data_IF_255022488288
#
_entry.id   IF_255022488288
#
_cell.length_a   1.000
_cell.length_b   1.000
_cell.length_c   1.000
_cell.angle_alpha   90.00
_cell.angle_beta   90.00
_cell.angle_gamma   90.00
#
_symmetry.space_group_name_H-M   'P 1'
#
loop_
_entity.id
_entity.type
_entity.pdbx_description
1 polymer ?
#
# COMPACT_ATOMS: atom_id res chain seq x y z
N UNK A 1 -36.76 6.48 16.78
CA UNK A 1 -36.32 4.94 15.85
C UNK A 1 -34.67 5.60 15.47
N UNK A 2 -33.77 4.36 16.02
CA UNK A 2 -32.08 4.86 15.44
C UNK A 2 -32.27 4.43 13.96
N UNK A 3 -31.91 5.35 13.12
CA UNK A 3 -31.61 4.25 11.25
C UNK A 3 -30.49 3.97 11.54
N UNK A 4 -30.92 2.75 11.12
CA UNK A 4 -29.69 1.35 10.46
C UNK A 4 -29.19 2.12 9.11
N UNK A 5 -27.97 2.70 9.12
CA UNK A 5 -27.25 3.38 7.98
C UNK A 5 -26.74 1.90 7.41
N UNK A 6 -26.92 1.66 6.38
CA UNK A 6 -26.27 0.69 5.40
C UNK A 6 -25.01 1.48 4.26
N UNK A 7 -23.99 0.63 4.52
CA UNK A 7 -23.30 1.38 2.79
C UNK A 7 -22.62 -0.12 2.25
N UNK A 8 -22.27 0.01 1.26
CA UNK A 8 -22.08 -0.80 0.01
C UNK A 8 -20.48 -0.23 -0.24
N UNK A 9 -19.56 -1.30 0.10
CA UNK A 9 -18.54 -0.57 -0.66
C UNK A 9 -17.46 -1.98 -1.70
N UNK A 10 -17.61 -1.13 -2.75
CA UNK A 10 -16.82 -2.55 -3.70
C UNK A 10 -15.68 -1.85 -3.90
N UNK A 11 -14.61 -2.27 -3.62
CA UNK A 11 -13.01 -2.55 -3.94
C UNK A 11 -12.74 -3.02 -5.31
N UNK A 12 -11.54 -2.38 -5.67
CA UNK A 12 -10.85 -2.97 -7.28
C UNK A 12 -12.16 -2.98 -8.19
N UNK A 13 -13.12 -1.81 -8.32
CA UNK A 13 -14.32 -1.57 -9.23
C UNK A 13 -13.60 -1.72 -10.28
N UNK A 14 -12.35 -0.93 -10.47
CA UNK A 14 -12.00 -1.17 -12.10
C UNK A 14 -11.58 -3.06 -12.67
N UNK A 15 -11.91 -3.76 -11.77
CA UNK A 15 -11.78 -5.14 -12.47
C UNK A 15 -12.95 -5.60 -13.38
N UNK A 16 -14.13 -4.52 -12.98
CA UNK A 16 -15.39 -4.40 -13.36
C UNK A 16 -15.24 -3.94 -15.07
N UNK A 17 -14.29 -2.77 -15.04
CA UNK A 17 -14.00 -2.21 -16.53
C UNK A 17 -13.74 -2.81 -17.58
N UNK A 18 -13.82 -3.22 -18.19
CA UNK A 18 -13.04 -4.13 -19.62
C UNK A 18 -11.76 -3.78 -19.75
N UNK A 19 -10.98 -4.50 -20.36
CA UNK A 19 -9.47 -3.71 -20.46
C UNK A 19 -9.44 -3.45 -22.00
N UNK A 20 -9.99 -3.40 -22.76
CA UNK A 20 -10.73 -3.24 -24.49
C UNK A 20 -11.56 -2.30 -24.30
N UNK A 21 -11.79 -1.05 -23.58
CA UNK A 21 -12.54 -0.42 -22.88
C UNK A 21 -14.04 -0.51 -24.26
N UNK A 22 -14.44 -1.37 -24.53
CA UNK A 22 -15.85 -1.59 -25.55
C UNK A 22 -16.67 -0.44 -24.73
N UNK A 23 -17.02 0.37 -25.35
CA UNK A 23 -18.73 1.35 -25.17
C UNK A 23 -19.82 0.86 -24.73
N UNK A 24 -19.96 -0.75 -25.50
CA UNK A 24 -21.33 -1.57 -25.37
C UNK A 24 -21.05 -1.92 -23.52
N UNK A 25 -19.84 -2.55 -23.08
CA UNK A 25 -19.62 -3.01 -22.05
C UNK A 25 -19.75 -2.24 -21.09
N UNK A 26 -19.40 -1.07 -21.35
CA UNK A 26 -19.21 0.37 -20.13
C UNK A 26 -20.36 0.51 -19.64
N UNK A 27 -20.85 1.05 -21.06
CA UNK A 27 -22.22 1.31 -21.18
C UNK A 27 -23.62 0.39 -19.71
N UNK A 28 -23.65 -0.93 -20.40
CA UNK A 28 -24.39 -1.89 -19.48
C UNK A 28 -24.24 -1.84 -17.79
N UNK A 29 -22.13 -1.72 -17.67
CA UNK A 29 -21.84 -1.60 -16.48
C UNK A 29 -21.93 -0.28 -15.58
N UNK A 30 -22.45 0.57 -16.17
CA UNK A 30 -23.41 1.82 -16.11
C UNK A 30 -24.98 1.62 -15.59
N UNK A 31 -25.19 0.93 -16.65
CA UNK A 31 -27.02 0.36 -15.82
C UNK A 31 -26.65 -0.44 -14.88
N UNK A 32 -25.78 -1.03 -14.93
CA UNK A 32 -25.56 -2.44 -14.00
C UNK A 32 -25.73 -1.50 -12.29
N UNK A 33 -24.65 -0.51 -12.41
CA UNK A 33 -24.68 0.93 -11.18
C UNK A 33 -26.02 1.15 -10.64
N UNK A 34 -26.62 1.91 -11.84
CA UNK A 34 -27.65 2.40 -11.64
C UNK A 34 -28.78 1.52 -11.08
N UNK A 35 -28.83 0.81 -11.55
CA UNK A 35 -29.98 -0.06 -10.33
C UNK A 35 -29.36 -0.75 -9.27
N UNK A 36 -28.17 -0.84 -9.00
CA UNK A 36 -28.02 -1.46 -7.78
C UNK A 36 -28.41 -0.37 -6.83
N UNK A 37 -27.55 1.25 -7.27
CA UNK A 37 -28.17 2.14 -6.49
C UNK A 37 -29.33 2.47 -6.52
N UNK A 38 -30.58 2.01 -7.62
CA UNK A 38 -31.84 2.54 -7.42
C UNK A 38 -32.57 1.43 -6.69
N UNK A 39 -32.28 0.49 -6.37
CA UNK A 39 -32.46 -1.24 -5.87
C UNK A 39 -32.31 -1.08 -4.64
N UNK A 40 -31.53 -0.91 -4.39
CA UNK A 40 -30.55 -1.08 -3.03
C UNK A 40 -31.04 -0.12 -2.05
N UNK A 41 -31.72 1.08 -2.42
CA UNK A 41 -31.19 2.51 -1.45
C UNK A 41 -30.25 2.40 -0.43
N UNK A 42 -28.85 2.03 -0.81
CA UNK A 42 -27.51 1.66 0.43
C UNK A 42 -26.60 2.44 -0.90
N UNK A 43 -26.37 3.40 0.70
CA UNK A 43 -25.03 4.53 -0.21
C UNK A 43 -24.08 3.42 -0.34
N UNK A 44 -23.10 4.04 -1.70
CA UNK A 44 -21.69 2.91 -2.44
C UNK A 44 -20.75 3.69 -2.18
N UNK A 45 -19.87 3.35 -2.32
CA UNK A 45 -18.35 3.67 -2.50
C UNK A 45 -18.15 3.03 -3.55
N UNK A 46 -17.76 3.39 -4.11
CA UNK A 46 -16.79 2.33 -5.59
C UNK A 46 -15.39 2.88 -5.65
N UNK A 47 -14.09 1.81 -5.07
CA UNK A 47 -13.13 2.40 -4.78
C UNK A 47 -12.35 1.55 -6.47
N UNK A 48 -11.06 2.21 -6.28
CA UNK A 48 -10.49 1.42 -7.22
C UNK A 48 -9.41 2.55 -8.06
N UNK A 49 -8.92 2.26 -9.39
CA UNK A 49 -8.02 2.50 -9.91
C UNK A 49 -8.41 3.99 -11.11
N UNK A 50 -7.90 4.99 -11.36
CA UNK A 50 -8.31 6.17 -12.13
C UNK A 50 -9.56 6.14 -13.01
N UNK A 51 -9.72 5.03 -13.88
CA UNK A 51 -10.08 4.78 -15.30
C UNK A 51 -11.75 3.94 -14.72
N UNK A 52 -11.58 3.55 -13.15
CA UNK A 52 -12.67 2.53 -12.84
C UNK A 52 -13.80 3.95 -12.52
N UNK A 53 -13.73 5.54 -12.86
CA UNK A 53 -14.78 6.19 -13.50
C UNK A 53 -15.43 6.47 -14.65
N UNK A 54 -15.03 5.71 -15.22
CA UNK A 54 -15.46 5.50 -16.79
C UNK A 54 -17.28 5.43 -17.05
N UNK A 55 -17.60 3.92 -16.17
CA UNK A 55 -18.82 3.85 -16.23
C UNK A 55 -19.76 4.71 -15.85
N UNK A 56 -19.16 5.40 -14.81
CA UNK A 56 -19.98 6.61 -13.84
C UNK A 56 -20.11 8.03 -14.59
N UNK A 57 -19.26 7.94 -15.70
CA UNK A 57 -18.38 9.27 -17.04
C UNK A 57 -19.81 9.18 -18.04
N UNK A 58 -19.80 7.80 -18.27
CA UNK A 58 -20.90 7.89 -19.58
C UNK A 58 -22.48 8.03 -19.29
N UNK A 59 -22.73 7.41 -18.15
CA UNK A 59 -24.37 7.45 -17.74
C UNK A 59 -24.44 8.82 -16.84
N UNK A 60 -25.21 10.22 -17.71
CA UNK A 60 -25.49 10.88 -16.85
C UNK A 60 -26.12 10.57 -15.75
N UNK A 61 -27.36 10.10 -15.45
CA UNK A 61 -27.93 9.72 -14.79
C UNK A 61 -27.05 9.04 -13.16
N UNK A 62 -26.11 8.88 -13.57
CA UNK A 62 -24.93 8.86 -12.43
C UNK A 62 -24.49 10.02 -11.29
N UNK A 63 -24.34 11.27 -12.67
CA UNK A 63 -24.33 12.29 -12.09
C UNK A 63 -24.46 12.71 -10.83
N UNK A 64 -25.30 12.79 -10.89
CA UNK A 64 -26.49 13.75 -9.75
C UNK A 64 -26.42 12.02 -8.58
N UNK A 65 -26.10 11.09 -8.66
CA UNK A 65 -25.90 10.23 -7.35
C UNK A 65 -24.35 9.82 -7.10
N UNK A 66 -23.91 9.77 -7.46
CA UNK A 66 -22.10 9.78 -7.60
C UNK A 66 -21.34 10.84 -7.50
N UNK A 67 -22.06 12.17 -6.75
CA UNK A 67 -21.57 13.58 -6.68
C UNK A 67 -20.15 13.47 -5.84
N UNK A 68 -19.57 12.23 -4.64
CA UNK A 68 -18.23 12.60 -4.34
C UNK A 68 -17.29 11.77 -5.05
N UNK A 69 -16.81 12.34 -6.01
CA UNK A 69 -15.36 12.17 -6.38
C UNK A 69 -14.21 12.23 -5.56
N UNK A 70 -13.55 11.36 -4.69
CA UNK A 70 -12.09 11.39 -3.87
C UNK A 70 -11.37 10.51 -4.95
N UNK A 71 -9.59 11.60 -4.90
CA UNK A 71 -8.80 10.77 -5.56
C UNK A 71 -7.78 11.13 -4.21
N UNK A 72 -7.32 10.06 -4.07
CA UNK A 72 -6.39 9.44 -2.54
C UNK A 72 -5.09 9.80 -3.46
N UNK A 73 -4.19 10.80 -3.28
CA UNK A 73 -3.04 10.72 -3.58
C UNK A 73 -1.81 10.49 -2.98
N UNK A 74 -0.62 10.17 -3.36
CA UNK A 74 1.02 10.69 -2.83
C UNK A 74 0.52 11.64 -1.78
N UNK A 75 0.97 11.11 -0.61
CA UNK A 75 1.55 12.09 0.24
C UNK A 75 2.50 13.35 -0.26
N UNK A 76 2.49 14.50 -0.86
CA UNK A 76 3.61 15.30 -0.92
C UNK A 76 4.65 15.62 -0.37
N UNK A 77 5.62 15.90 -0.87
CA UNK A 77 7.12 16.41 0.21
C UNK A 77 7.04 17.77 -0.34
N UNK A 78 6.76 18.47 0.76
CA UNK A 78 7.34 19.96 0.90
C UNK A 78 8.39 19.74 2.17
N UNK A 79 9.72 20.52 2.18
CA UNK A 79 10.31 20.66 2.59
C UNK A 79 10.02 21.58 4.07
N UNK A 80 9.86 21.40 5.34
CA UNK A 80 9.88 22.76 6.12
C UNK A 80 10.06 23.70 5.93
N UNK A 81 9.45 24.87 6.09
CA UNK A 81 9.85 25.86 5.76
C UNK A 81 9.59 27.10 7.49
N UNK A 82 10.42 27.76 7.58
CA UNK A 82 10.31 29.02 8.62
C UNK A 82 8.90 29.50 8.28
N UNK A 83 8.09 29.20 9.18
CA UNK A 83 7.12 30.09 9.40
C UNK A 83 7.08 31.20 9.69
N UNK A 84 6.30 32.76 9.00
CA UNK A 84 6.55 33.70 8.99
C UNK A 84 6.40 34.41 10.34
N UNK A 85 5.69 33.38 11.35
CA UNK A 85 5.86 33.18 12.94
C UNK A 85 7.18 32.58 13.14
N UNK A 86 8.46 33.78 13.56
CA UNK A 86 9.66 33.23 14.42
C UNK A 86 9.72 31.84 15.33
N UNK A 87 9.88 30.80 14.59
CA UNK A 87 10.14 29.75 15.98
C UNK A 87 9.11 28.36 15.52
N UNK A 88 8.31 28.54 14.62
CA UNK A 88 7.40 27.12 14.22
C UNK A 88 8.02 26.80 12.71
N UNK A 89 8.01 25.53 12.88
CA UNK A 89 8.88 25.05 11.60
C UNK A 89 7.31 23.86 11.41
N UNK A 90 6.77 23.74 10.05
CA UNK A 90 5.72 23.49 9.74
C UNK A 90 6.08 22.04 9.49
N UNK A 91 5.57 20.98 10.24
CA UNK A 91 5.42 19.68 9.89
C UNK A 91 4.44 19.21 8.62
N UNK A 92 5.55 18.49 7.61
CA UNK A 92 4.51 18.07 6.54
C UNK A 92 3.49 16.78 6.98
N UNK A 93 2.51 17.14 6.53
CA UNK A 93 1.11 15.51 6.35
C UNK A 93 2.18 14.36 6.40
N UNK A 94 3.21 14.25 5.44
CA UNK A 94 3.74 12.82 5.78
C UNK A 94 4.53 12.73 6.78
N UNK A 95 5.21 13.51 7.39
CA UNK A 95 6.09 13.45 8.64
C UNK A 95 5.15 13.08 9.69
N UNK A 96 3.63 13.81 9.68
CA UNK A 96 2.40 13.43 10.54
C UNK A 96 1.99 12.47 10.45
N UNK A 97 2.12 11.75 9.04
CA UNK A 97 1.72 9.96 9.21
C UNK A 97 3.04 9.07 9.64
N UNK A 98 3.86 9.37 9.31
CA UNK A 98 5.22 8.74 10.24
C UNK A 98 5.22 8.76 11.13
N UNK A 99 4.98 9.65 12.78
CA UNK A 99 4.88 10.03 13.78
C UNK A 99 3.59 9.30 14.57
N UNK A 100 2.34 8.92 13.57
CA UNK A 100 1.54 7.98 14.02
C UNK A 100 1.82 6.55 13.88
N UNK A 101 2.09 6.51 12.53
CA UNK A 101 3.18 4.75 12.58
C UNK A 101 4.25 4.74 13.82
N UNK A 102 4.76 5.45 13.67
CA UNK A 102 5.89 5.32 14.97
C UNK A 102 5.02 5.32 16.77
N UNK A 103 4.54 5.76 16.71
CA UNK A 103 3.55 5.38 18.06
C UNK A 103 2.59 4.24 18.08
N UNK A 104 2.59 3.88 16.93
CA UNK A 104 1.73 2.63 16.53
C UNK A 104 2.48 1.15 17.19
N UNK A 105 4.08 1.23 16.70
CA UNK A 105 4.99 0.51 16.80
C UNK A 105 5.07 0.21 18.16
N UNK A 106 4.89 1.00 19.04
CA UNK A 106 5.38 1.05 20.56
C UNK A 106 6.41 0.39 21.03
N UNK A 107 7.64 0.41 20.06
CA UNK A 107 8.85 0.52 20.50
C UNK A 107 9.16 0.70 21.68
N UNK A 108 10.34 0.06 22.15
CA UNK A 108 10.98 0.81 23.49
C UNK A 108 11.98 2.21 23.15
N UNK A 109 12.46 2.23 22.01
CA UNK A 109 13.11 3.75 22.02
C UNK A 109 12.18 4.53 20.87
N UNK A 110 12.98 5.26 20.34
CA UNK A 110 12.24 6.75 19.33
C UNK A 110 13.29 5.91 18.05
N UNK A 111 12.42 5.66 17.35
CA UNK A 111 13.28 5.27 16.00
C UNK A 111 12.75 6.42 15.12
N UNK A 112 12.89 7.69 15.14
CA UNK A 112 12.88 9.42 15.08
C UNK A 112 12.59 8.98 13.33
N UNK A 113 11.46 8.13 13.21
CA UNK A 113 10.83 8.14 11.62
C UNK A 113 10.60 9.82 11.09
N UNK A 114 10.03 10.21 11.70
CA UNK A 114 9.15 11.94 11.68
C UNK A 114 10.48 12.86 11.07
N UNK A 115 11.71 12.51 11.40
CA UNK A 115 12.52 13.55 11.26
C UNK A 115 12.89 14.11 9.87
N UNK A 116 12.99 15.06 9.49
CA UNK A 116 13.11 15.72 8.15
C UNK A 116 13.83 15.22 7.66
N UNK A 117 14.58 14.60 7.68
CA UNK A 117 15.86 13.96 6.61
C UNK A 117 15.64 12.67 6.44
N UNK A 118 14.95 12.02 7.51
CA UNK A 118 15.13 10.69 7.27
C UNK A 118 13.63 10.09 6.58
N UNK A 119 12.78 10.82 7.47
CA UNK A 119 11.33 11.37 6.55
C UNK A 119 10.90 12.03 5.03
N UNK A 120 12.59 12.21 4.54
CA UNK A 120 12.61 12.89 3.15
C UNK A 120 13.52 11.66 2.27
N UNK A 121 13.99 10.72 3.34
CA UNK A 121 14.73 9.48 2.92
C UNK A 121 13.07 8.50 2.24
N UNK A 122 12.37 8.15 3.29
CA UNK A 122 11.50 7.34 3.41
C UNK A 122 10.50 7.33 1.90
N UNK A 123 10.14 9.34 2.07
CA UNK A 123 9.44 9.93 1.00
C UNK A 123 9.65 8.97 -0.05
N UNK A 124 10.98 9.58 -0.64
CA UNK A 124 11.76 9.31 -2.18
C UNK A 124 11.73 7.83 -2.04
N UNK A 125 12.05 6.97 -1.10
CA UNK A 125 12.23 5.40 -1.21
C UNK A 125 10.75 4.93 -2.11
N UNK A 126 9.52 5.47 -1.93
CA UNK A 126 8.05 4.95 -1.12
C UNK A 126 7.48 6.33 -2.53
N UNK A 127 8.13 7.05 -3.21
CA UNK A 127 7.05 7.88 -3.87
C UNK A 127 5.85 8.69 -2.68
N UNK A 128 5.68 8.99 -1.92
CA UNK A 128 5.10 9.08 -1.03
C UNK A 128 4.19 8.55 -0.73
N UNK A 129 3.83 7.04 -1.51
CA UNK A 129 2.44 6.54 -1.71
C UNK A 129 2.45 5.59 -0.04
N UNK A 130 1.28 5.65 0.45
CA UNK A 130 1.15 4.88 1.92
C UNK A 130 1.11 3.16 2.15
N UNK A 131 1.04 2.87 0.89
CA UNK A 131 0.82 1.14 0.77
C UNK A 131 2.39 0.73 0.64
N UNK A 132 3.42 1.44 -0.31
CA UNK A 132 4.27 1.46 -0.50
C UNK A 132 5.60 1.57 0.92
N UNK A 133 4.83 2.86 1.70
CA UNK A 133 5.14 3.11 2.85
C UNK A 133 5.21 1.82 4.17
N UNK A 134 3.89 1.64 4.24
CA UNK A 134 3.89 0.84 4.99
C UNK A 134 4.28 -0.64 4.78
N UNK A 135 4.32 -0.87 3.47
CA UNK A 135 5.26 -2.21 3.17
C UNK A 135 6.82 -2.28 3.55
N UNK A 136 7.44 -0.77 3.43
CA UNK A 136 8.59 -0.55 4.18
C UNK A 136 9.23 -0.34 5.10
N UNK A 137 7.70 0.18 6.25
CA UNK A 137 8.08 0.05 7.39
C UNK A 137 7.94 -1.41 8.44
N UNK A 138 7.21 -2.08 7.70
CA UNK A 138 6.07 -3.20 8.35
C UNK A 138 7.28 -4.18 8.20
N UNK A 139 8.10 -4.20 7.01
CA UNK A 139 9.06 -4.72 6.82
C UNK A 139 10.62 -5.02 7.50
N UNK A 140 10.61 -3.48 7.95
CA UNK A 140 11.57 -2.74 8.87
C UNK A 140 11.57 -3.04 10.08
N UNK A 141 10.28 -3.01 10.73
CA UNK A 141 10.00 -3.64 11.62
C UNK A 141 10.22 -5.16 12.13
N UNK A 142 9.50 -5.72 11.30
CA UNK A 142 10.24 -7.12 11.22
C UNK A 142 11.42 -7.99 11.21
N UNK A 143 11.97 -6.92 10.68
CA UNK A 143 13.88 -7.20 10.41
C UNK A 143 14.38 -6.77 11.71
N UNK A 144 13.84 -5.85 12.43
CA UNK A 144 14.11 -5.37 13.55
C UNK A 144 13.80 -6.15 14.65
N UNK A 145 12.88 -6.61 15.18
CA UNK A 145 11.85 -7.61 16.02
C UNK A 145 12.61 -8.78 15.98
N UNK A 146 13.03 -9.36 14.44
CA UNK A 146 13.86 -10.82 14.78
C UNK A 146 15.70 -10.54 15.12
N UNK A 147 15.62 -9.42 15.57
CA UNK A 147 16.97 -9.22 16.05
C UNK A 147 16.69 -8.52 17.46
N UNK A 148 16.07 -8.34 18.17
CA UNK A 148 15.89 -7.66 19.33
C UNK A 148 15.47 -6.56 19.50
N UNK A 149 16.14 -5.75 18.04
CA UNK A 149 15.94 -4.03 18.04
C UNK A 149 15.18 -3.53 19.03
N UNK A 150 15.76 -2.55 19.76
CA UNK A 150 14.49 -1.59 20.49
C UNK A 150 13.85 -0.32 19.72
N UNK A 151 14.53 0.18 18.20
CA UNK A 151 14.11 1.06 17.72
C UNK A 151 14.54 0.68 16.23
N UNK A 152 13.88 1.13 14.80
CA UNK A 152 14.26 1.17 13.94
C UNK A 152 15.68 1.80 13.30
N UNK A 153 16.54 0.94 13.08
CA UNK A 153 17.67 2.01 12.55
C UNK A 153 17.67 1.97 10.58
N UNK A 154 18.25 3.14 10.26
CA UNK A 154 18.41 2.84 8.92
C UNK A 154 18.94 2.27 8.13
N UNK A 155 19.68 0.51 9.29
CA UNK A 155 20.17 -0.83 8.23
C UNK A 155 19.03 -1.18 8.47
N UNK A 156 17.64 -1.11 9.01
CA UNK A 156 16.44 -2.09 9.02
C UNK A 156 15.69 -1.35 7.99
N UNK A 157 15.66 0.21 7.58
CA UNK A 157 15.26 0.38 6.07
C UNK A 157 15.52 0.17 5.29
N UNK A 158 17.07 0.42 5.19
CA UNK A 158 18.20 -0.28 3.82
C UNK A 158 17.38 -1.93 3.67
N UNK A 159 17.74 -2.99 4.10
CA UNK A 159 17.39 -4.17 4.18
C UNK A 159 16.03 -4.12 3.54
N UNK A 160 15.11 -3.91 4.59
CA UNK A 160 13.31 -3.72 3.80
C UNK A 160 13.46 -2.93 2.59
N UNK A 161 13.85 -1.66 2.18
CA UNK A 161 14.34 -1.15 0.84
C UNK A 161 14.39 -2.38 -0.44
N UNK A 162 15.80 -3.12 -0.05
CA UNK A 162 16.22 -4.00 -1.01
C UNK A 162 15.38 -5.01 -1.21
N UNK A 163 14.56 -5.50 0.50
CA UNK A 163 13.78 -6.84 0.10
C UNK A 163 12.32 -6.24 -0.81
N UNK A 164 11.62 -4.88 -0.85
CA UNK A 164 10.72 -4.52 -1.46
C UNK A 164 10.65 -3.69 -2.55
N UNK A 165 12.35 -3.22 -3.13
CA UNK A 165 12.14 -2.40 -4.04
C UNK A 165 11.46 -3.67 -5.32
N UNK A 166 11.02 -2.88 -6.57
CA UNK A 166 10.82 -3.72 -7.74
C UNK A 166 11.84 -3.33 -8.39
N UNK A 167 12.57 -4.58 -9.56
CA UNK A 167 13.62 -4.60 -10.08
C UNK A 167 14.17 -3.65 -10.94
N UNK A 168 13.33 -2.51 -11.18
CA UNK A 168 13.61 -1.33 -11.70
C UNK A 168 14.22 -0.11 -11.15
N UNK A 169 14.06 -0.06 -10.02
CA UNK A 169 15.06 0.86 -9.12
C UNK A 169 16.42 1.05 -9.49
N UNK A 170 17.23 2.01 -9.96
CA UNK A 170 18.63 1.71 -9.77
C UNK A 170 19.51 2.36 -8.66
N UNK A 171 19.12 3.45 -7.86
CA UNK A 171 18.60 3.81 -6.41
C UNK A 171 18.51 3.24 -5.52
N UNK A 172 19.22 3.85 -4.82
CA UNK A 172 18.50 3.68 -3.28
C UNK A 172 18.90 4.66 -2.20
N UNK A 173 17.77 5.55 -2.29
CA UNK A 173 17.61 7.00 -1.87
C UNK A 173 17.62 6.34 -0.41
N UNK A 174 17.54 5.39 0.65
CA UNK A 174 17.82 5.56 2.17
C UNK A 174 19.20 5.62 2.53
N UNK A 175 20.14 5.32 1.20
CA UNK A 175 21.50 5.50 1.39
C UNK A 175 22.02 6.71 1.04
N UNK A 176 21.65 7.34 0.05
CA UNK A 176 22.26 8.41 -1.10
C UNK A 176 22.80 9.45 0.09
N UNK A 177 23.29 9.28 1.14
CA UNK A 177 24.19 10.14 2.09
C UNK A 177 24.94 9.77 3.10
N UNK A 178 25.43 8.38 3.20
CA UNK A 178 26.37 7.92 3.74
C UNK A 178 27.83 7.89 2.64
N UNK A 179 28.78 8.04 3.24
CA UNK A 179 29.86 8.07 2.32
C UNK A 179 30.20 6.18 2.34
N UNK A 180 30.79 6.23 1.23
CA UNK A 180 32.14 5.16 0.65
C UNK A 180 31.95 3.94 1.07
N UNK A 181 31.71 3.56 2.30
CA UNK A 181 31.94 2.94 2.85
C UNK A 181 30.62 0.89 3.03
N UNK A 182 29.97 1.12 1.74
CA UNK A 182 28.80 0.55 1.58
C UNK A 182 29.45 -0.85 0.88
N UNK A 183 30.39 -0.81 0.11
CA UNK A 183 30.87 -1.48 -0.68
C UNK A 183 30.80 -3.42 -0.52
N UNK A 184 31.05 -3.62 0.74
CA UNK A 184 31.09 -5.10 0.97
C UNK A 184 29.70 -5.41 1.10
N UNK A 185 28.76 -4.96 0.84
CA UNK A 185 27.11 -5.56 1.49
C UNK A 185 26.71 -5.73 0.43
N UNK A 186 27.18 -5.39 -0.99
CA UNK A 186 26.16 -5.54 -2.02
C UNK A 186 26.13 -6.93 -2.56
N UNK A 187 27.32 -7.43 -2.35
CA UNK A 187 28.20 -8.84 -2.88
C UNK A 187 27.05 -10.04 -2.11
N UNK A 188 27.26 -9.88 -1.12
CA UNK A 188 26.49 -11.26 0.07
C UNK A 188 24.73 -10.62 -0.36
N UNK A 189 23.85 -10.01 -1.02
CA UNK A 189 22.49 -9.98 -1.13
C UNK A 189 22.42 -10.66 -2.16
N UNK A 190 23.60 -10.36 -3.57
CA UNK A 190 22.51 -10.56 -5.15
C UNK A 190 23.08 -12.40 -5.02
N UNK A 191 23.91 -12.80 -4.28
CA UNK A 191 23.97 -14.09 -4.72
C UNK A 191 22.99 -15.35 -4.21
N UNK A 192 22.24 -14.44 -3.26
CA UNK A 192 20.58 -15.63 -2.30
C UNK A 192 19.34 -15.80 -3.32
N UNK A 193 18.96 -14.40 -3.79
CA UNK A 193 17.89 -14.31 -4.68
C UNK A 193 17.47 -15.38 -5.75
N UNK A 194 17.20 -16.71 -5.19
CA UNK A 194 16.39 -17.66 -6.55
C UNK A 194 14.87 -17.72 -5.77
N UNK A 195 14.50 -16.67 -5.82
CA UNK A 195 12.63 -17.01 -5.62
C UNK A 195 11.88 -17.69 -6.22
N UNK A 196 12.29 -19.30 -6.10
CA UNK A 196 11.36 -20.08 -6.93
C UNK A 196 9.68 -19.66 -6.60
N UNK A 197 9.18 -18.94 -7.78
CA UNK A 197 7.64 -19.01 -7.93
C UNK A 197 7.30 -20.37 -8.11
N UNK A 198 6.95 -20.95 -7.07
CA UNK A 198 5.81 -22.12 -7.26
C UNK A 198 4.56 -21.81 -7.10
N UNK A 199 3.36 -21.91 -8.41
CA UNK A 199 2.61 -21.14 -8.41
C UNK A 199 1.35 -22.17 -7.26
N UNK A 200 0.98 -21.67 -6.32
CA UNK A 200 -0.53 -22.48 -5.39
C UNK A 200 -0.76 -22.54 -6.32
N UNK A 201 -2.01 -23.87 -6.93
CA UNK A 201 -2.50 -24.05 -7.58
C UNK A 201 -4.29 -24.58 -6.46
N UNK A 202 -4.85 -23.70 -6.45
CA UNK A 202 -5.93 -23.96 -5.59
C UNK A 202 -7.06 -25.00 -6.58
N UNK A 203 -7.20 -26.09 -6.27
CA UNK A 203 -8.30 -27.12 -6.92
C UNK A 203 -9.41 -26.92 -6.53
N UNK A 204 -10.55 -26.68 -6.84
CA UNK A 204 -11.90 -26.71 -6.00
C UNK A 204 -12.30 -28.65 -6.69
N UNK A 205 -12.38 -28.86 -5.19
CA UNK A 205 -13.31 -29.74 -5.51
C UNK A 205 -14.36 -29.42 -4.15
N UNK A 206 -15.89 -29.67 -4.29
CA UNK A 206 -16.69 -30.37 -3.41
C UNK A 206 -16.48 -31.60 -3.31
N UNK A 207 -16.66 -32.56 -2.00
CA UNK A 207 -18.40 -32.96 -1.60
C UNK A 207 -17.66 -33.41 -0.20
N UNK A 208 -18.39 -33.67 0.83
CA UNK A 208 -18.78 -34.41 1.93
C UNK A 208 -18.04 -35.22 2.27
N UNK A 209 -17.69 -35.46 3.99
CA UNK A 209 -17.52 -36.17 4.97
C UNK A 209 -16.02 -36.90 5.05
N UNK A 210 -15.65 -36.83 6.03
CA UNK A 210 -14.59 -37.58 6.99
C UNK A 210 -13.35 -37.03 7.05
N UNK A 211 -12.78 -36.66 8.07
CA UNK A 211 -11.80 -37.00 8.74
C UNK A 211 -10.35 -36.87 7.66
N UNK A 212 -9.53 -35.75 7.81
CA UNK A 212 -8.27 -35.43 7.41
C UNK A 212 -7.15 -35.64 8.13
N UNK A 213 -6.05 -37.18 8.00
CA UNK A 213 -5.30 -36.98 8.75
C UNK A 213 -3.99 -36.45 8.03
N UNK A 214 -3.00 -35.39 8.61
CA UNK A 214 -1.75 -34.83 8.35
C UNK A 214 -1.20 -35.42 8.23
N UNK A 215 -0.57 -36.20 7.05
CA UNK A 215 0.61 -36.94 6.66
C UNK A 215 1.65 -35.93 6.17
N UNK A 216 2.92 -36.33 6.35
CA UNK A 216 4.51 -35.54 6.17
C UNK A 216 4.82 -36.25 4.80
N UNK A 217 4.67 -35.59 3.63
CA UNK A 217 5.49 -36.48 2.96
C UNK A 217 7.17 -36.25 2.85
N UNK A 218 7.92 -36.74 3.10
CA UNK A 218 9.31 -36.63 3.31
C UNK A 218 10.23 -36.87 1.90
N UNK A 219 11.22 -36.19 1.69
CA UNK A 219 11.60 -36.09 0.63
C UNK A 219 12.42 -37.27 -0.19
N UNK A 220 13.38 -36.92 -1.37
CA UNK A 220 14.71 -37.36 -1.55
C UNK A 220 14.45 -37.47 -3.50
N UNK A 221 15.33 -36.98 -3.92
CA UNK A 221 16.73 -36.78 -3.56
C UNK A 221 17.69 -35.87 -4.77
#
# INVERSE_FOLDING_TARGET
MGQRTKILIIDDFQNAVPIKKRDDVIWELSELVKDLLERTRVKMILAGLPYAVLPLERNPQLDGRCRARLHIRAFPWRRPQPSKKAGVISINTYQAYLAQFEAAMRLPEPSHLSDPDRAERIHKATGGLIGRTMRLLVSALEIGLSKGALHISDKHLEVAYLRTRLEDDKSNPIIDSLDETASGYRAALVGKTVINRTPIRLSSAASDEGEVIFSKAGGRS
#
